data_IF_096213845517
#
_entry.id   IF_096213845517
#
_cell.length_a   1.000
_cell.length_b   1.000
_cell.length_c   1.000
_cell.angle_alpha   90.00
_cell.angle_beta   90.00
_cell.angle_gamma   90.00
#
_symmetry.space_group_name_H-M   'P 1'
#
loop_
_entity.id
_entity.type
_entity.pdbx_description
1 polymer ?
#
# COMPACT_ATOMS: atom_id res chain seq x y z
N UNK A 1 38.69 -21.46 11.13
CA UNK A 1 38.24 -20.57 10.60
C UNK A 1 36.66 -20.24 10.06
N UNK A 2 35.33 -20.68 10.94
CA UNK A 2 34.00 -20.33 10.13
C UNK A 2 33.65 -18.51 10.70
N UNK A 3 33.90 -17.47 10.03
CA UNK A 3 33.32 -16.23 9.82
C UNK A 3 32.37 -16.07 8.66
N UNK A 4 31.77 -16.73 8.15
CA UNK A 4 30.59 -16.45 6.85
C UNK A 4 29.08 -17.28 6.92
N UNK A 5 29.31 -17.09 8.28
CA UNK A 5 27.51 -17.85 8.91
C UNK A 5 27.10 -16.28 9.57
N UNK A 6 27.57 -15.43 10.05
CA UNK A 6 26.75 -14.47 10.85
C UNK A 6 26.31 -13.29 10.26
N UNK A 7 27.05 -12.89 9.09
CA UNK A 7 26.40 -11.74 8.52
C UNK A 7 25.13 -12.10 7.21
N UNK A 8 24.55 -12.97 7.06
CA UNK A 8 23.58 -13.29 6.50
C UNK A 8 22.43 -13.49 7.58
N UNK A 9 22.58 -13.96 8.71
CA UNK A 9 21.83 -14.26 9.61
C UNK A 9 21.07 -12.42 10.17
N UNK A 10 22.27 -11.55 10.31
CA UNK A 10 21.90 -10.59 10.26
C UNK A 10 21.16 -9.79 9.98
N UNK A 11 21.34 -9.88 8.38
CA UNK A 11 21.09 -9.28 7.55
C UNK A 11 19.17 -9.51 7.19
N UNK A 12 18.80 -10.80 7.05
CA UNK A 12 17.51 -11.33 7.24
C UNK A 12 16.93 -11.20 8.76
N UNK A 13 17.44 -11.05 9.54
CA UNK A 13 16.78 -10.41 11.05
C UNK A 13 16.93 -8.52 10.27
N UNK A 14 17.53 -7.73 10.46
CA UNK A 14 17.07 -6.43 9.91
C UNK A 14 16.51 -6.25 8.97
N UNK A 15 15.91 -7.07 7.86
CA UNK A 15 15.04 -6.93 6.66
C UNK A 15 13.96 -7.43 7.52
N UNK A 16 13.90 -8.44 8.07
CA UNK A 16 11.92 -8.65 8.94
C UNK A 16 12.18 -7.46 9.96
N UNK A 17 12.96 -7.03 10.46
CA UNK A 17 12.44 -6.19 11.54
C UNK A 17 11.89 -4.92 10.65
N UNK A 18 12.61 -4.22 9.57
CA UNK A 18 12.32 -3.00 9.03
C UNK A 18 10.77 -3.80 8.30
N UNK A 19 10.32 -4.46 7.72
CA UNK A 19 9.32 -5.00 7.62
C UNK A 19 7.87 -5.44 8.45
N UNK A 20 8.45 -5.37 9.55
CA UNK A 20 7.47 -5.96 10.23
C UNK A 20 7.25 -4.26 11.20
N UNK A 21 8.41 -3.60 10.99
CA UNK A 21 8.06 -1.60 11.89
C UNK A 21 7.26 -1.56 11.01
N UNK A 22 7.41 -1.44 9.60
CA UNK A 22 6.40 -0.67 8.17
C UNK A 22 5.39 -1.29 8.17
N UNK A 23 5.01 -2.45 8.43
CA UNK A 23 3.89 -3.34 8.80
C UNK A 23 3.07 -2.96 10.23
N UNK A 24 3.72 -2.88 11.41
CA UNK A 24 3.50 -2.31 12.20
C UNK A 24 3.07 -0.60 12.24
N UNK A 25 3.32 -0.10 11.75
CA UNK A 25 2.88 1.64 11.65
C UNK A 25 2.08 1.40 10.87
N UNK A 26 1.86 1.03 9.86
CA UNK A 26 0.62 0.65 8.64
C UNK A 26 -0.11 0.28 9.47
N UNK A 27 -0.44 -0.80 10.45
CA UNK A 27 -0.99 -1.21 11.37
C UNK A 27 -1.72 -0.69 12.14
N UNK A 28 -0.96 -0.11 12.89
CA UNK A 28 -1.04 1.09 13.91
C UNK A 28 -2.22 2.29 13.32
N UNK A 29 -1.54 2.36 11.81
CA UNK A 29 -2.61 3.71 11.19
C UNK A 29 -4.00 2.63 11.27
N UNK A 30 -4.32 1.32 10.98
CA UNK A 30 -5.08 0.85 10.47
C UNK A 30 -5.91 0.30 11.78
N UNK A 31 -5.17 0.07 13.29
CA UNK A 31 -6.43 -0.39 14.11
C UNK A 31 -6.52 0.16 14.97
N UNK A 32 -6.79 1.32 14.98
CA UNK A 32 -7.56 2.17 16.28
C UNK A 32 -8.65 3.06 15.94
N UNK A 33 -9.93 2.15 15.62
CA UNK A 33 -11.15 2.85 15.12
C UNK A 33 -11.57 4.00 16.26
N UNK A 34 -11.71 4.01 17.78
CA UNK A 34 -11.97 4.91 18.05
C UNK A 34 -11.62 6.52 18.14
N UNK A 35 -10.18 6.43 17.92
CA UNK A 35 -9.31 7.36 17.97
C UNK A 35 -9.35 8.50 16.83
N UNK A 36 -9.28 7.55 15.48
CA UNK A 36 -9.56 8.42 14.17
C UNK A 36 -10.78 9.20 14.00
N UNK A 37 -11.70 8.57 14.48
CA UNK A 37 -13.34 9.20 14.59
C UNK A 37 -13.19 10.53 14.88
N UNK A 38 -12.42 11.00 16.20
CA UNK A 38 -12.61 12.10 16.78
C UNK A 38 -11.43 12.91 16.09
N UNK A 39 -10.20 12.70 15.55
CA UNK A 39 -9.43 13.27 14.54
C UNK A 39 -9.96 13.77 13.39
N UNK A 40 -10.62 13.22 12.81
CA UNK A 40 -11.24 13.53 11.59
C UNK A 40 -12.23 15.18 11.54
N UNK A 41 -12.93 14.91 12.56
CA UNK A 41 -14.00 16.56 12.49
C UNK A 41 -13.09 17.16 13.55
N UNK A 42 -12.06 17.59 14.18
CA UNK A 42 -11.04 18.69 15.24
C UNK A 42 -11.46 19.71 14.28
N UNK A 43 -12.08 21.07 14.82
CA UNK A 43 -12.45 22.04 14.31
C UNK A 43 -11.53 23.46 14.83
N UNK A 44 -10.82 23.60 14.61
CA UNK A 44 -10.10 24.84 14.94
C UNK A 44 -10.84 25.98 15.40
N UNK A 45 -11.75 25.95 16.59
CA UNK A 45 -12.08 27.23 17.30
C UNK A 45 -11.44 28.61 17.26
N UNK A 46 -11.77 29.90 16.52
CA UNK A 46 -10.92 30.73 16.56
C UNK A 46 -11.93 31.35 17.66
N UNK A 47 -11.02 31.32 18.99
CA UNK A 47 -12.11 31.87 20.33
C UNK A 47 -11.69 33.73 21.04
N UNK A 48 -12.44 34.80 19.22
CA UNK A 48 -11.87 35.75 19.70
C UNK A 48 -12.94 35.78 21.30
N UNK A 49 -11.86 36.91 22.19
CA UNK A 49 -11.73 37.11 23.59
C UNK A 49 -11.60 36.33 24.71
N UNK A 50 -10.91 34.95 24.09
CA UNK A 50 -10.22 33.77 24.88
C UNK A 50 -9.34 34.42 25.78
N UNK A 51 -9.60 34.35 27.17
CA UNK A 51 -8.00 34.70 28.66
C UNK A 51 -7.19 33.38 27.96
N UNK A 52 -7.19 32.98 26.90
CA UNK A 52 -5.93 32.10 27.49
C UNK A 52 -4.32 32.49 26.32
N UNK A 53 -3.31 32.08 27.19
CA UNK A 53 -2.24 32.19 26.70
C UNK A 53 -1.99 32.21 25.40
N UNK A 54 -1.34 33.21 24.98
CA UNK A 54 -1.15 33.20 23.33
C UNK A 54 0.05 32.09 23.14
N UNK A 55 0.89 31.28 23.70
CA UNK A 55 1.14 29.97 24.18
C UNK A 55 0.25 28.67 24.09
N UNK A 56 -1.19 29.34 24.65
CA UNK A 56 -1.73 27.63 24.57
C UNK A 56 -2.43 28.12 23.28
N UNK A 57 -2.80 28.68 22.41
CA UNK A 57 -3.66 29.02 21.44
C UNK A 57 -2.89 28.87 20.15
N UNK A 58 -1.19 28.91 20.45
CA UNK A 58 -0.26 28.38 19.42
C UNK A 58 -0.21 26.65 19.64
N UNK A 59 0.01 25.93 20.82
CA UNK A 59 -0.19 25.28 20.85
C UNK A 59 -1.11 24.52 20.44
N UNK A 60 -2.43 25.12 20.48
CA UNK A 60 -4.00 24.15 19.67
C UNK A 60 -3.91 24.42 18.30
N UNK A 61 -3.01 25.25 17.75
CA UNK A 61 -3.45 25.87 16.42
C UNK A 61 -2.13 24.42 15.65
N UNK A 62 -1.07 24.33 16.35
CA UNK A 62 0.28 23.47 16.08
C UNK A 62 -0.54 22.15 15.72
N UNK A 63 -1.92 21.89 16.82
CA UNK A 63 -1.71 20.35 17.07
C UNK A 63 -3.17 20.34 16.48
N UNK A 64 -3.90 21.16 15.84
CA UNK A 64 -5.13 21.36 14.75
C UNK A 64 -4.38 21.09 13.43
N UNK A 65 -2.78 21.39 13.06
CA UNK A 65 -2.48 21.61 11.97
C UNK A 65 -1.61 20.18 11.80
N UNK A 66 -1.24 19.78 13.00
CA UNK A 66 -0.82 18.58 12.61
C UNK A 66 -1.61 17.36 12.29
N UNK A 67 -2.84 17.33 13.13
CA UNK A 67 -3.98 16.51 13.36
C UNK A 67 -4.95 16.63 11.40
N UNK A 68 -4.87 17.60 11.16
CA UNK A 68 -4.89 17.89 9.42
C UNK A 68 -4.26 17.47 8.10
N UNK A 69 -2.68 17.37 8.72
CA UNK A 69 -1.53 16.53 7.89
C UNK A 69 -1.26 15.22 7.97
N UNK A 70 -1.78 14.78 9.16
CA UNK A 70 -2.28 13.29 9.63
C UNK A 70 -3.49 12.55 8.56
N UNK A 71 -4.67 13.60 8.68
CA UNK A 71 -5.69 12.88 8.20
C UNK A 71 -5.15 12.81 6.73
N UNK A 72 -4.37 13.96 6.43
CA UNK A 72 -4.32 14.11 4.84
C UNK A 72 -3.74 12.99 4.09
N UNK A 73 -2.42 12.12 5.36
CA UNK A 73 -1.47 11.63 4.61
C UNK A 73 -1.82 10.31 5.26
N UNK A 74 -3.05 9.82 6.16
CA UNK A 74 -4.20 8.25 5.92
C UNK A 74 -4.48 8.81 4.47
N UNK A 75 -5.22 9.69 4.27
CA UNK A 75 -5.83 9.38 2.76
C UNK A 75 -5.16 9.36 1.51
N UNK A 76 -4.33 10.14 1.55
CA UNK A 76 -3.50 9.31 0.45
C UNK A 76 -2.72 7.96 0.39
N UNK A 77 -2.45 7.33 1.61
CA UNK A 77 -1.94 6.42 1.56
C UNK A 77 -3.37 5.22 1.48
N UNK A 78 -4.72 5.52 1.98
CA UNK A 78 -5.71 4.38 1.42
C UNK A 78 -5.96 4.79 -0.12
N UNK A 79 -5.33 6.11 -0.86
CA UNK A 79 -5.86 5.98 -2.44
C UNK A 79 -4.12 5.47 -2.91
N UNK A 80 -3.29 5.28 -2.47
CA UNK A 80 -2.58 4.83 -2.91
C UNK A 80 -2.37 3.09 -2.64
N UNK A 81 -3.06 2.56 -2.18
CA UNK A 81 -3.42 0.97 -1.79
C UNK A 81 -4.60 0.88 -2.80
N UNK A 82 -5.54 1.40 -2.31
CA UNK A 82 -6.68 1.54 -3.61
C UNK A 82 -5.77 1.31 -5.39
N UNK A 83 -5.28 2.31 -5.58
CA UNK A 83 -4.03 2.58 -7.11
C UNK A 83 -3.45 0.85 -7.38
N UNK A 84 -2.96 0.98 -6.46
CA UNK A 84 -1.65 -0.01 -6.77
C UNK A 84 -2.75 -1.62 -6.47
N UNK A 85 -4.01 -1.61 -5.98
CA UNK A 85 -4.78 -3.07 -6.30
C UNK A 85 -5.97 -2.74 -7.28
N UNK A 86 -6.25 -1.86 -8.14
CA UNK A 86 -7.17 -1.83 -9.36
C UNK A 86 -6.09 -2.06 -9.96
N UNK A 87 -4.66 -1.32 -10.51
CA UNK A 87 -3.65 -1.65 -11.24
C UNK A 87 -3.09 -3.32 -11.47
N UNK A 88 -3.36 -4.07 -9.97
CA UNK A 88 -2.98 -5.50 -9.86
C UNK A 88 -4.25 -5.84 -10.63
N UNK A 89 -5.07 -5.59 -10.07
CA UNK A 89 -6.40 -6.34 -11.03
C UNK A 89 -7.01 -6.16 -12.44
N UNK A 90 -6.27 -5.41 -12.75
CA UNK A 90 -6.54 -4.84 -14.27
C UNK A 90 -5.20 -5.95 -14.96
N UNK A 91 -3.94 -5.72 -14.46
CA UNK A 91 -2.95 -6.68 -14.76
C UNK A 91 -3.23 -8.16 -14.91
N UNK A 92 -3.63 -8.51 -13.76
CA UNK A 92 -4.13 -10.05 -13.62
C UNK A 92 -5.26 -10.13 -14.60
N UNK A 93 -6.60 -9.50 -14.83
CA UNK A 93 -7.15 -10.21 -15.55
C UNK A 93 -6.49 -9.94 -16.79
N UNK A 94 -5.76 -8.89 -17.47
CA UNK A 94 -5.03 -9.22 -18.57
C UNK A 94 -3.77 -10.17 -18.78
N UNK A 95 -3.78 -10.93 -18.07
CA UNK A 95 -2.44 -12.03 -17.88
C UNK A 95 -2.96 -12.94 -18.05
N UNK A 96 -4.60 -13.16 -17.72
CA UNK A 96 -5.80 -14.33 -17.63
C UNK A 96 -6.06 -14.58 -19.36
N UNK A 97 -6.61 -13.20 -19.85
CA UNK A 97 -7.10 -13.22 -21.14
C UNK A 97 -5.86 -13.47 -21.92
N UNK A 98 -4.64 -13.25 -22.02
CA UNK A 98 -3.72 -13.87 -22.48
C UNK A 98 -3.66 -15.44 -23.07
N UNK A 99 -3.38 -15.48 -21.33
CA UNK A 99 -3.06 -17.34 -21.51
C UNK A 99 -4.56 -18.03 -21.89
N UNK A 100 -5.63 -17.27 -21.70
CA UNK A 100 -6.70 -17.90 -22.37
C UNK A 100 -6.61 -17.93 -23.82
N UNK A 101 -6.45 -16.99 -24.18
CA UNK A 101 -6.56 -16.70 -26.36
C UNK A 101 -5.16 -18.55 -26.72
N UNK A 102 -3.63 -18.36 -25.91
CA UNK A 102 -3.13 -19.28 -26.23
C UNK A 102 -2.49 -19.83 -24.59
N UNK A 103 -3.02 -21.11 -24.49
CA UNK A 103 -2.92 -22.53 -23.55
C UNK A 103 -1.54 -22.80 -23.55
N UNK A 104 -1.06 -22.45 -24.18
CA UNK A 104 1.21 -23.04 -24.18
C UNK A 104 1.62 -21.91 -23.94
N UNK A 105 0.51 -20.43 -23.60
CA UNK A 105 1.64 -19.08 -23.30
C UNK A 105 2.28 -19.60 -21.54
N UNK A 106 3.28 -19.16 -21.54
CA UNK A 106 3.78 -19.74 -20.41
C UNK A 106 3.59 -18.06 -19.32
N UNK A 107 3.29 -18.50 -18.22
CA UNK A 107 2.89 -16.89 -17.46
C UNK A 107 4.14 -16.25 -17.50
N UNK A 108 5.51 -16.09 -17.79
CA UNK A 108 6.29 -15.65 -17.02
C UNK A 108 6.24 -15.08 -18.56
N UNK A 109 6.29 -15.55 -19.79
CA UNK A 109 5.87 -14.49 -21.19
C UNK A 109 4.88 -13.90 -20.98
N UNK A 110 3.72 -14.42 -20.62
CA UNK A 110 2.10 -13.10 -20.68
C UNK A 110 2.45 -12.27 -19.73
N UNK A 111 3.29 -11.99 -18.32
CA UNK A 111 3.51 -10.74 -18.24
C UNK A 111 4.45 -9.97 -18.90
N UNK A 112 5.35 -10.64 -19.31
CA UNK A 112 6.92 -10.02 -19.84
C UNK A 112 6.16 -9.01 -21.02
N UNK A 113 4.89 -9.63 -21.98
CA UNK A 113 4.22 -9.07 -22.99
C UNK A 113 3.22 -7.56 -22.23
N UNK A 114 3.11 -7.81 -21.22
CA UNK A 114 2.38 -6.85 -20.61
C UNK A 114 3.11 -5.61 -20.25
N UNK A 115 4.43 -5.92 -19.74
CA UNK A 115 5.35 -5.16 -19.13
C UNK A 115 5.69 -4.01 -20.55
N UNK A 116 6.45 -4.74 -21.70
CA UNK A 116 6.44 -4.21 -22.83
C UNK A 116 5.49 -3.43 -23.46
N UNK A 117 4.26 -3.56 -23.30
CA UNK A 117 2.89 -2.76 -23.71
C UNK A 117 3.12 -1.72 -22.43
N UNK A 118 3.26 -1.62 -21.39
CA UNK A 118 3.39 -0.61 -20.34
C UNK A 118 4.20 0.63 -21.02
N UNK A 119 5.98 -0.19 -21.28
CA UNK A 119 6.40 0.35 -20.71
C UNK A 119 6.90 2.26 -21.77
N UNK A 120 6.48 2.23 -22.84
CA UNK A 120 5.94 3.19 -23.83
C UNK A 120 5.21 4.21 -22.79
N UNK A 121 4.87 4.20 -21.88
CA UNK A 121 3.82 5.06 -21.46
C UNK A 121 4.43 5.67 -19.71
N UNK A 122 5.38 4.88 -19.71
CA UNK A 122 6.31 5.06 -18.31
C UNK A 122 7.92 5.75 -18.49
N UNK A 123 8.06 7.00 -18.18
CA UNK A 123 9.13 7.90 -17.77
C UNK A 123 10.32 7.29 -16.83
N UNK A 124 11.35 7.24 -16.98
CA UNK A 124 11.85 7.07 -15.97
C UNK A 124 11.77 5.91 -14.84
N UNK A 125 11.15 4.67 -15.12
CA UNK A 125 10.75 3.47 -14.26
C UNK A 125 11.85 2.48 -15.48
N UNK A 126 12.66 1.71 -14.10
CA UNK A 126 13.22 0.82 -14.61
C UNK A 126 12.42 -0.84 -14.96
N UNK A 127 13.17 -1.98 -15.77
CA UNK A 127 11.96 -2.96 -15.77
C UNK A 127 11.93 -3.87 -14.49
N UNK A 128 13.31 -3.40 -13.86
CA UNK A 128 13.29 -4.21 -12.63
C UNK A 128 12.47 -3.61 -11.92
N UNK A 129 11.80 -2.30 -11.22
CA UNK A 129 11.68 -1.72 -10.37
C UNK A 129 10.24 -1.92 -11.17
N UNK A 130 9.04 -1.70 -12.04
CA UNK A 130 8.01 -2.41 -12.71
C UNK A 130 7.68 -4.01 -12.20
N UNK A 131 8.62 -4.83 -12.16
CA UNK A 131 8.72 -6.14 -11.95
C UNK A 131 8.35 -6.01 -10.10
N UNK A 132 8.97 -5.58 -9.51
CA UNK A 132 9.00 -5.47 -8.08
C UNK A 132 7.42 -4.96 -7.47
N UNK A 133 7.42 -3.63 -8.21
CA UNK A 133 5.75 -3.04 -7.58
C UNK A 133 4.84 -3.77 -8.13
N UNK A 134 5.01 -4.16 -9.40
CA UNK A 134 3.37 -5.09 -9.47
C UNK A 134 3.67 -6.52 -8.75
N UNK A 135 4.81 -7.17 -8.44
CA UNK A 135 4.46 -7.89 -7.30
C UNK A 135 4.08 -7.84 -5.85
N UNK A 136 4.33 -6.37 -5.74
CA UNK A 136 3.86 -5.72 -4.32
C UNK A 136 2.21 -5.41 -4.74
N UNK A 137 2.05 -5.00 -5.91
CA UNK A 137 0.56 -4.74 -6.05
C UNK A 137 -0.35 -5.81 -6.23
N UNK A 138 0.09 -6.96 -6.16
CA UNK A 138 -0.54 -8.46 -6.72
C UNK A 138 -0.79 -8.73 -4.93
N UNK A 139 0.06 -9.10 -3.88
CA UNK A 139 -0.32 -8.96 -2.68
C UNK A 139 -1.66 -7.95 -2.25
N UNK A 140 -1.38 -7.05 -2.17
CA UNK A 140 -2.00 -5.91 -1.97
C UNK A 140 -3.95 -6.52 -2.63
N UNK A 141 -4.01 -6.71 -3.83
CA UNK A 141 -5.06 -6.94 -4.36
C UNK A 141 -5.20 -8.71 -4.30
N UNK A 142 -4.70 -9.16 -4.20
CA UNK A 142 -4.68 -11.47 -2.83
C UNK A 142 -5.50 -10.76 -1.66
N UNK A 143 -4.94 -9.67 -1.45
CA UNK A 143 -5.29 -9.17 0.50
C UNK A 143 -6.74 -8.81 0.19
N UNK A 144 -6.99 -7.64 -0.44
CA UNK A 144 -8.50 -6.90 -0.32
C UNK A 144 -9.44 -7.40 -1.68
N UNK A 145 -8.70 -7.48 -2.85
CA UNK A 145 -9.98 -7.71 -3.71
C UNK A 145 -10.08 -9.19 -4.41
N UNK A 146 -9.08 -9.85 -5.04
CA UNK A 146 -8.89 -11.02 -5.04
C UNK A 146 -7.75 -11.66 -5.42
N UNK A 147 -7.36 -13.01 -5.86
CA UNK A 147 -6.52 -13.85 -6.23
C UNK A 147 -7.05 -15.04 -7.12
N UNK A 148 -6.02 -15.30 -8.16
CA UNK A 148 -6.62 -16.98 -9.10
C UNK A 148 -5.75 -17.97 -7.98
N UNK A 149 -6.71 -18.55 -8.25
CA UNK A 149 -6.69 -20.41 -8.19
C UNK A 149 -5.86 -20.80 -9.48
N UNK A 150 -4.61 -21.46 -8.72
CA UNK A 150 -3.60 -21.58 -9.79
C UNK A 150 -3.99 -22.92 -10.61
N UNK A 151 -5.06 -23.48 -10.16
CA UNK A 151 -5.38 -24.74 -10.99
C UNK A 151 -6.66 -25.16 -11.42
N UNK A 152 -7.82 -24.26 -11.11
CA UNK A 152 -8.69 -24.05 -11.41
C UNK A 152 -8.88 -22.83 -12.59
N UNK A 153 -8.56 -21.19 -11.99
CA UNK A 153 -8.26 -20.23 -12.93
C UNK A 153 -9.44 -19.52 -12.19
N UNK A 154 -10.49 -19.77 -11.09
CA UNK A 154 -11.42 -19.20 -10.56
C UNK A 154 -11.12 -18.04 -9.58
N UNK A 155 -11.98 -17.01 -9.71
CA UNK A 155 -11.67 -16.03 -9.03
C UNK A 155 -11.61 -15.87 -7.41
N UNK A 156 -10.66 -16.08 -6.22
CA UNK A 156 -10.94 -16.18 -4.83
C UNK A 156 -10.98 -14.57 -3.82
N UNK A 157 -12.21 -14.61 -3.67
CA UNK A 157 -12.36 -13.06 -3.14
C UNK A 157 -11.49 -12.84 -1.46
N UNK A 158 -10.78 -12.02 -1.41
CA UNK A 158 -10.09 -11.55 0.02
C UNK A 158 -11.31 -10.88 0.51
N UNK A 159 -10.57 -10.34 1.30
CA UNK A 159 -11.14 -9.72 2.81
C UNK A 159 -12.29 -8.59 2.68
N UNK A 160 -11.75 -7.80 1.10
CA UNK A 160 -12.78 -6.76 1.01
C UNK A 160 -12.09 -5.74 0.91
N UNK A 161 -12.30 -4.61 -0.52
CA UNK A 161 -11.81 -3.08 -0.59
C UNK A 161 -12.63 -2.34 1.00
N UNK A 162 -13.62 -2.52 1.85
CA UNK A 162 -13.86 -1.52 2.43
C UNK A 162 -13.15 -1.61 4.13
N UNK A 163 -12.41 -2.40 4.43
CA UNK A 163 -11.54 -2.21 5.07
C UNK A 163 -10.64 -0.72 5.00
N UNK A 164 -10.59 -0.56 3.62
CA UNK A 164 -9.56 0.40 3.24
C UNK A 164 -10.44 1.77 3.12
N UNK A 165 -11.08 1.49 2.87
CA UNK A 165 -12.35 2.85 2.69
C UNK A 165 -12.80 3.42 4.12
#
# INVERSE_FOLDING_TARGET
MPERLNEDVSQRESDSGLVTEIVRDLLQGFLVDDFQREFINTEFIDREHSNSSPVTEELARLFHQASIARKNSIKAKQEEISSWGRYSERFEDKVMKLRSEDKNLKDKTARSQIYNEMKPYLSGVSDEYLRKITSKARKINKLFGYDYDPITLKKIKGIGWHMIE
#
